data_IF_694505088455
#
_entry.id   IF_694505088455
#
_cell.length_a   1.000
_cell.length_b   1.000
_cell.length_c   1.000
_cell.angle_alpha   90.00
_cell.angle_beta   90.00
_cell.angle_gamma   90.00
#
_symmetry.space_group_name_H-M   'P 1'
#
loop_
_entity.id
_entity.type
_entity.pdbx_description
1 polymer ?
#
# COMPACT_ATOMS: atom_id res chain seq x y z
N UNK A 1 32.84 -31.28 -26.41
CA UNK A 1 31.24 -30.32 -25.41
C UNK A 1 31.22 -29.24 -25.27
N UNK A 2 31.80 -28.25 -25.85
CA UNK A 2 31.75 -26.49 -25.48
C UNK A 2 30.69 -26.51 -26.91
N UNK A 3 30.11 -27.08 -28.22
CA UNK A 3 29.50 -26.88 -29.12
C UNK A 3 27.96 -27.41 -28.66
N UNK A 4 27.89 -28.32 -27.84
CA UNK A 4 26.30 -28.63 -27.66
C UNK A 4 25.92 -27.74 -26.87
N UNK A 5 26.45 -27.15 -25.54
CA UNK A 5 25.90 -26.13 -24.77
C UNK A 5 25.44 -24.94 -25.36
N UNK A 6 26.35 -24.94 -26.18
CA UNK A 6 25.97 -23.26 -27.06
C UNK A 6 24.73 -23.52 -28.30
N UNK A 7 24.75 -24.66 -28.81
CA UNK A 7 23.71 -24.88 -29.50
C UNK A 7 21.98 -24.78 -28.56
N UNK A 8 21.83 -25.46 -27.37
CA UNK A 8 21.21 -25.40 -26.79
C UNK A 8 20.94 -24.12 -25.97
N UNK A 9 21.81 -23.74 -25.71
CA UNK A 9 21.68 -21.78 -25.01
C UNK A 9 20.87 -20.96 -25.84
N UNK A 10 21.33 -21.46 -27.24
CA UNK A 10 21.12 -20.31 -28.48
C UNK A 10 19.41 -20.95 -29.19
N UNK A 11 19.38 -21.71 -28.89
CA UNK A 11 17.72 -22.81 -29.14
C UNK A 11 16.63 -22.13 -28.30
N UNK A 12 17.07 -21.93 -26.76
CA UNK A 12 16.40 -21.46 -25.60
C UNK A 12 16.34 -19.98 -26.47
N UNK A 13 16.88 -19.22 -26.43
CA UNK A 13 16.82 -17.72 -26.73
C UNK A 13 15.86 -17.42 -28.09
N UNK A 14 15.83 -18.18 -29.15
CA UNK A 14 15.36 -18.31 -30.32
C UNK A 14 14.05 -18.64 -29.75
N UNK A 15 13.32 -19.60 -28.98
CA UNK A 15 12.49 -20.15 -28.25
C UNK A 15 11.66 -19.08 -27.31
N UNK A 16 12.50 -17.98 -26.92
CA UNK A 16 12.07 -16.79 -25.90
C UNK A 16 12.39 -17.03 -24.08
N UNK A 17 13.02 -18.04 -24.62
CA UNK A 17 12.95 -18.36 -22.83
C UNK A 17 14.32 -17.76 -21.93
N UNK A 18 14.04 -16.89 -21.28
CA UNK A 18 15.02 -16.14 -20.41
C UNK A 18 16.10 -17.42 -19.42
N UNK A 19 15.85 -18.17 -19.09
CA UNK A 19 16.78 -19.31 -18.25
C UNK A 19 16.31 -20.85 -18.73
N UNK A 20 17.11 -21.75 -18.39
CA UNK A 20 16.96 -23.24 -18.68
C UNK A 20 15.87 -23.95 -17.78
N UNK A 21 15.72 -23.06 -16.63
CA UNK A 21 14.66 -23.68 -15.74
C UNK A 21 12.97 -23.31 -16.19
N UNK A 22 13.25 -21.84 -16.85
CA UNK A 22 12.27 -21.58 -17.58
C UNK A 22 11.78 -22.10 -18.29
N UNK A 23 12.81 -23.39 -19.57
CA UNK A 23 12.02 -23.84 -20.88
C UNK A 23 11.93 -25.27 -19.98
N UNK A 24 12.55 -26.25 -18.79
CA UNK A 24 12.25 -27.21 -18.41
C UNK A 24 10.67 -26.94 -17.98
N UNK A 25 10.02 -25.90 -17.26
CA UNK A 25 9.01 -25.86 -16.71
C UNK A 25 8.13 -25.68 -18.06
N UNK A 26 8.11 -24.97 -18.88
CA UNK A 26 7.18 -25.01 -19.96
C UNK A 26 7.42 -26.56 -20.81
N UNK A 27 8.03 -27.18 -20.82
CA UNK A 27 8.32 -28.55 -21.21
C UNK A 27 7.46 -29.61 -20.17
N UNK A 28 7.90 -29.46 -19.11
CA UNK A 28 7.04 -30.17 -18.45
C UNK A 28 5.59 -30.08 -18.25
N UNK A 29 4.99 -28.64 -18.46
CA UNK A 29 3.58 -27.85 -18.88
C UNK A 29 3.09 -28.81 -20.13
N UNK A 30 3.92 -28.82 -20.74
CA UNK A 30 3.56 -29.53 -22.38
C UNK A 30 3.61 -30.92 -22.06
N UNK A 31 3.80 -31.55 -21.59
CA UNK A 31 3.62 -33.14 -21.18
C UNK A 31 2.59 -33.15 -20.56
N UNK A 32 2.00 -32.75 -19.92
CA UNK A 32 0.46 -32.61 -18.91
C UNK A 32 -0.49 -32.90 -19.93
N UNK A 33 -1.40 -34.01 -20.04
CA UNK A 33 -2.80 -34.24 -20.93
C UNK A 33 -3.62 -33.31 -20.99
N UNK A 34 -3.89 -32.79 -22.25
CA UNK A 34 -4.38 -31.56 -22.67
C UNK A 34 -5.64 -31.11 -22.07
N UNK A 35 -6.33 -31.74 -20.80
CA UNK A 35 -7.42 -31.46 -20.32
C UNK A 35 -6.52 -30.90 -19.23
N UNK A 36 -5.63 -30.99 -18.70
CA UNK A 36 -5.53 -30.63 -17.58
C UNK A 36 -4.37 -28.96 -17.96
N UNK A 37 -3.80 -29.08 -19.18
CA UNK A 37 -3.11 -27.66 -19.81
C UNK A 37 -4.75 -26.72 -19.85
N UNK A 38 -5.70 -27.08 -20.48
CA UNK A 38 -6.75 -26.56 -20.96
C UNK A 38 -7.49 -26.01 -19.60
N UNK A 39 -7.47 -26.68 -18.34
CA UNK A 39 -7.76 -26.52 -17.00
C UNK A 39 -6.97 -25.31 -16.66
N UNK A 40 -5.67 -25.33 -16.53
CA UNK A 40 -4.97 -24.58 -15.62
C UNK A 40 -4.85 -23.27 -16.58
N UNK A 41 -5.22 -23.04 -18.08
CA UNK A 41 -5.35 -22.38 -18.26
C UNK A 41 -6.82 -21.58 -18.51
N UNK A 42 -7.71 -22.38 -18.00
CA UNK A 42 -8.84 -21.37 -17.59
C UNK A 42 -8.81 -20.76 -16.46
N UNK A 43 -8.01 -21.58 -15.56
CA UNK A 43 -7.86 -20.97 -14.02
C UNK A 43 -7.01 -19.54 -14.28
N UNK A 44 -5.87 -19.58 -14.84
CA UNK A 44 -4.97 -18.54 -15.40
C UNK A 44 -6.42 -17.26 -15.98
N UNK A 45 -7.17 -17.26 -16.95
CA UNK A 45 -7.54 -16.85 -17.49
C UNK A 45 -9.21 -15.89 -16.58
N UNK A 46 -9.63 -17.17 -15.72
CA UNK A 46 -10.41 -16.69 -14.96
C UNK A 46 -9.76 -15.59 -13.42
N UNK A 47 -8.68 -15.72 -13.06
CA UNK A 47 -7.55 -14.97 -12.04
C UNK A 47 -7.44 -13.54 -12.68
N UNK A 48 -7.22 -13.79 -13.94
CA UNK A 48 -6.61 -12.87 -14.63
C UNK A 48 -8.02 -10.99 -14.76
N UNK A 49 -8.86 -11.59 -14.22
CA UNK A 49 -10.12 -10.45 -14.11
C UNK A 49 -10.07 -10.02 -12.37
N UNK A 50 -9.92 -11.13 -11.43
CA UNK A 50 -10.52 -10.73 -10.22
C UNK A 50 -9.44 -10.59 -9.12
N UNK A 51 -8.34 -10.07 -9.48
CA UNK A 51 -7.70 -9.53 -8.34
C UNK A 51 -8.39 -9.17 -6.87
N UNK A 52 -9.18 -8.84 -6.94
CA UNK A 52 -10.28 -8.16 -5.81
C UNK A 52 -11.83 -8.72 -5.33
N UNK A 53 -11.70 -10.41 -5.49
CA UNK A 53 -13.00 -11.10 -5.47
C UNK A 53 -12.64 -11.74 -3.58
N UNK A 54 -13.67 -11.04 -2.85
CA UNK A 54 -14.07 -11.51 -1.22
C UNK A 54 -13.62 -13.00 -1.25
N UNK A 55 -12.83 -13.25 -0.13
CA UNK A 55 -12.96 -14.85 -0.43
C UNK A 55 -14.09 -15.40 0.16
N UNK A 56 -14.88 -16.32 -0.79
CA UNK A 56 -16.33 -16.99 -0.74
C UNK A 56 -15.83 -17.85 0.33
N UNK A 57 -16.72 -17.51 1.26
CA UNK A 57 -16.80 -18.93 2.24
C UNK A 57 -18.24 -19.14 2.05
N UNK A 58 -18.25 -21.25 2.13
CA UNK A 58 -19.00 -21.56 1.91
C UNK A 58 -20.05 -21.20 2.89
N UNK A 59 -21.45 -20.95 3.80
CA UNK A 59 -22.14 -21.02 4.87
C UNK A 59 -22.76 -22.45 4.53
N UNK A 60 -22.65 -23.08 5.41
CA UNK A 60 -23.54 -24.57 5.15
C UNK A 60 -24.90 -24.42 5.80
N UNK A 61 -25.11 -23.44 6.85
CA UNK A 61 -26.65 -22.94 7.04
C UNK A 61 -27.11 -21.24 7.03
N UNK A 62 -27.04 -21.08 5.47
CA UNK A 62 -27.18 -19.89 5.52
C UNK A 62 -28.69 -18.89 6.60
N UNK A 63 -29.97 -19.90 6.63
CA UNK A 63 -30.82 -19.36 7.75
C UNK A 63 -30.41 -19.21 8.90
N UNK A 64 -29.68 -20.17 9.46
CA UNK A 64 -29.19 -20.22 10.98
C UNK A 64 -28.33 -18.67 11.06
N UNK A 65 -27.23 -18.54 9.90
CA UNK A 65 -26.32 -17.40 10.22
C UNK A 65 -27.29 -16.17 10.23
N UNK A 66 -28.66 -16.07 9.20
CA UNK A 66 -28.99 -15.15 9.95
C UNK A 66 -30.24 -14.66 10.51
N UNK A 67 -30.38 -15.81 11.33
CA UNK A 67 -31.56 -16.10 12.75
C UNK A 67 -30.17 -15.66 13.47
N UNK A 68 -29.45 -16.06 13.95
CA UNK A 68 -27.79 -15.85 14.76
C UNK A 68 -27.63 -14.38 14.64
N UNK A 69 -27.50 -13.66 13.40
CA UNK A 69 -26.67 -12.57 13.68
C UNK A 69 -28.44 -11.29 13.32
N UNK A 70 -29.16 -11.75 13.41
CA UNK A 70 -30.46 -11.03 14.15
C UNK A 70 -30.91 -10.92 15.19
N UNK A 71 -30.58 -12.07 16.03
CA UNK A 71 -30.43 -12.28 17.80
C UNK A 71 -29.60 -11.49 18.38
N UNK A 72 -28.38 -11.74 17.60
CA UNK A 72 -27.02 -10.57 18.14
C UNK A 72 -27.56 -9.25 17.64
N UNK A 73 -28.21 -8.62 16.92
CA UNK A 73 -28.50 -7.15 16.61
C UNK A 73 -29.33 -6.50 17.68
N UNK A 74 -30.45 -7.64 18.20
CA UNK A 74 -31.20 -7.68 19.06
C UNK A 74 -30.78 -7.40 20.20
N UNK A 75 -29.89 -7.91 20.78
CA UNK A 75 -29.70 -8.24 22.14
C UNK A 75 -27.91 -7.29 22.26
N UNK A 76 -28.06 -6.31 20.99
CA UNK A 76 -26.50 -5.44 21.22
C UNK A 76 -27.07 -4.16 21.88
N UNK A 77 -26.55 -3.98 22.46
CA UNK A 77 -26.81 -2.75 23.37
C UNK A 77 -26.73 -1.18 22.65
N UNK A 78 -27.64 -0.44 22.87
CA UNK A 78 -27.44 1.02 21.63
C UNK A 78 -25.76 1.57 22.21
N UNK A 79 -25.15 2.59 20.95
CA UNK A 79 -23.95 3.02 21.65
C UNK A 79 -24.59 4.15 22.10
N UNK A 80 -23.71 4.10 24.24
CA UNK A 80 -24.17 4.97 24.23
C UNK A 80 -22.40 6.34 24.66
N UNK A 81 -23.07 6.95 24.44
CA UNK A 81 -21.21 8.08 24.81
C UNK A 81 -21.23 8.86 26.13
N UNK A 82 -19.96 8.50 26.89
CA UNK A 82 -19.55 8.97 27.72
C UNK A 82 -18.84 9.96 27.41
N UNK A 83 -18.44 11.02 28.34
CA UNK A 83 -17.99 11.74 27.89
C UNK A 83 -16.72 11.45 28.84
N UNK A 84 -15.60 11.42 29.07
CA UNK A 84 -14.69 11.40 29.81
C UNK A 84 -13.59 12.25 29.40
N UNK A 85 -13.24 12.88 30.46
CA UNK A 85 -11.93 14.15 30.72
C UNK A 85 -10.78 13.73 30.45
N UNK A 86 -10.14 13.79 29.35
CA UNK A 86 -8.88 13.58 28.84
C UNK A 86 -8.08 14.44 28.72
N UNK A 87 -6.40 14.10 28.96
CA UNK A 87 -5.77 15.23 28.88
C UNK A 87 -5.25 15.38 27.16
N UNK A 88 -5.62 16.91 26.48
CA UNK A 88 -5.61 17.30 25.29
C UNK A 88 -4.23 17.63 24.85
N UNK A 89 -2.90 17.45 24.10
CA UNK A 89 -2.08 18.47 23.76
C UNK A 89 -2.65 19.60 22.87
N UNK A 90 -2.74 21.14 23.48
CA UNK A 90 -3.45 21.98 22.85
C UNK A 90 -2.41 22.11 21.57
N UNK A 91 -2.69 23.00 20.63
CA UNK A 91 -1.96 22.99 19.41
C UNK A 91 -1.40 22.35 18.37
N UNK A 92 -1.86 21.02 18.32
CA UNK A 92 -1.54 19.86 17.58
C UNK A 92 -2.65 19.83 16.67
N UNK A 93 -3.72 20.90 16.90
CA UNK A 93 -4.73 20.39 15.41
C UNK A 93 -4.52 21.68 14.91
N UNK A 94 -4.37 22.49 15.53
CA UNK A 94 -3.36 23.90 14.53
C UNK A 94 -2.65 24.16 14.05
N UNK A 95 -1.42 23.42 14.52
CA UNK A 95 0.07 22.52 13.62
C UNK A 95 -0.46 21.82 12.15
N UNK A 96 -1.36 20.72 13.06
CA UNK A 96 -1.81 19.50 11.49
C UNK A 96 -2.73 20.53 10.48
N UNK A 97 -3.59 21.27 10.84
CA UNK A 97 -4.34 22.13 9.93
C UNK A 97 -3.29 23.43 8.78
N UNK A 98 -2.27 23.94 9.93
CA UNK A 98 -1.34 24.73 9.01
C UNK A 98 -0.61 23.67 7.94
N UNK A 99 0.18 22.84 8.89
CA UNK A 99 0.51 21.61 7.63
C UNK A 99 0.04 21.12 6.05
N UNK A 100 -1.60 20.67 6.67
CA UNK A 100 -2.22 20.43 5.22
C UNK A 100 -2.18 21.43 4.74
N UNK A 101 -2.39 23.15 4.95
CA UNK A 101 -2.36 23.83 3.83
C UNK A 101 -1.17 23.72 2.83
N UNK A 102 0.40 24.12 3.90
CA UNK A 102 1.71 24.00 3.26
C UNK A 102 1.74 22.75 2.16
N UNK A 103 1.35 21.29 2.62
CA UNK A 103 1.79 19.92 1.70
C UNK A 103 0.84 20.12 0.91
N UNK A 104 -0.45 20.37 0.71
CA UNK A 104 -1.08 20.86 -0.60
C UNK A 104 -0.75 21.55 -1.61
N UNK A 105 -0.14 23.03 -1.48
CA UNK A 105 0.64 23.99 -1.92
C UNK A 105 2.24 23.04 -2.58
N UNK A 106 2.95 22.48 -1.33
CA UNK A 106 4.33 21.89 -1.73
C UNK A 106 4.39 20.61 -2.99
N UNK A 107 2.99 19.77 -3.00
CA UNK A 107 2.67 18.46 -3.38
C UNK A 107 1.69 18.53 -3.99
N UNK A 108 0.98 19.59 -4.34
CA UNK A 108 0.32 19.27 -6.25
C UNK A 108 0.97 20.06 -7.17
N UNK A 109 1.29 19.12 -8.19
CA UNK A 109 1.88 19.34 -9.42
C UNK A 109 1.45 20.59 -10.71
N UNK A 110 1.91 20.62 -11.13
CA UNK A 110 1.75 21.78 -12.28
C UNK A 110 0.16 21.41 -13.18
N UNK A 111 -0.22 20.22 -13.46
CA UNK A 111 -1.83 19.94 -13.58
C UNK A 111 -2.75 20.11 -12.66
N UNK A 112 -2.53 19.93 -11.32
CA UNK A 112 -2.80 20.15 -10.31
C UNK A 112 -3.39 19.08 -9.15
N UNK A 113 -3.01 17.95 -9.69
CA UNK A 113 -3.04 16.80 -9.26
C UNK A 113 -1.96 16.83 -7.83
N UNK A 114 -2.28 16.50 -6.72
CA UNK A 114 -1.69 16.41 -5.35
C UNK A 114 -1.02 14.79 -5.09
N UNK A 115 0.01 15.01 -5.28
CA UNK A 115 0.90 13.82 -5.03
C UNK A 115 1.06 13.10 -3.53
N UNK A 116 0.99 11.83 -3.57
CA UNK A 116 1.88 10.99 -1.76
C UNK A 116 3.18 11.45 -2.30
N UNK A 117 3.96 11.40 -1.27
CA UNK A 117 4.91 11.47 -0.85
C UNK A 117 5.77 9.71 -1.03
N UNK A 118 5.26 9.18 -0.39
CA UNK A 118 5.60 7.34 -0.39
C UNK A 118 5.80 7.19 -2.01
N UNK A 119 4.51 7.10 -2.54
CA UNK A 119 4.29 6.19 -3.83
C UNK A 119 3.94 7.29 -5.36
N UNK A 120 4.76 8.49 -5.04
CA UNK A 120 4.49 8.96 -5.90
C UNK A 120 3.34 9.40 -6.81
N UNK A 121 2.13 8.35 -6.66
CA UNK A 121 0.96 8.83 -7.32
C UNK A 121 0.24 9.62 -7.25
N UNK A 122 -0.74 10.31 -8.14
CA UNK A 122 -1.80 10.82 -7.47
C UNK A 122 -2.89 10.47 -5.99
N UNK A 123 -3.41 11.68 -5.34
CA UNK A 123 -4.00 11.39 -4.28
C UNK A 123 -5.81 10.40 -4.64
N UNK A 124 -6.09 9.09 -4.14
CA UNK A 124 -6.84 8.11 -4.37
C UNK A 124 -8.19 9.14 -4.76
N UNK A 125 -8.45 10.19 -4.06
CA UNK A 125 -9.98 10.77 -4.17
C UNK A 125 -9.93 12.12 -4.00
N UNK A 126 -10.98 12.99 -4.21
CA UNK A 126 -11.29 14.57 -3.63
C UNK A 126 -12.84 14.40 -2.75
N UNK A 127 -12.65 15.12 -1.87
CA UNK A 127 -13.62 15.27 -0.85
C UNK A 127 -14.77 16.26 -1.58
N UNK A 128 -16.05 16.07 -1.21
CA UNK A 128 -17.49 16.67 -1.58
C UNK A 128 -17.21 18.69 -2.07
N UNK A 129 -15.90 18.73 -1.33
CA UNK A 129 -15.73 20.50 -1.61
C UNK A 129 -14.15 20.42 -2.62
N UNK A 130 -13.55 19.16 -3.65
CA UNK A 130 -13.13 19.68 -4.00
C UNK A 130 -11.79 19.33 -3.62
N UNK A 131 -11.49 19.44 -2.99
CA UNK A 131 -10.09 19.28 -2.53
C UNK A 131 -9.36 17.43 -2.12
N UNK A 132 -8.18 17.46 -2.57
CA UNK A 132 -7.77 15.51 -2.07
C UNK A 132 -8.31 15.63 -0.70
N UNK A 133 -8.23 14.54 -0.23
CA UNK A 133 -7.77 13.72 1.17
C UNK A 133 -6.81 13.29 1.12
N UNK A 134 -5.66 13.57 2.22
CA UNK A 134 -4.65 13.11 1.91
C UNK A 134 -4.42 13.06 3.51
N UNK A 135 -4.07 12.66 4.48
CA UNK A 135 -3.35 12.24 5.78
C UNK A 135 -1.81 13.18 5.90
N UNK A 136 -1.91 14.60 6.80
CA UNK A 136 -0.97 14.93 7.02
C UNK A 136 -0.46 14.00 8.54
N UNK A 137 0.98 13.58 8.39
CA UNK A 137 1.28 12.16 9.41
C UNK A 137 2.80 13.00 9.91
N UNK A 138 2.76 13.13 11.10
CA UNK A 138 4.19 13.60 11.72
C UNK A 138 5.40 12.57 11.24
N UNK A 139 6.43 13.24 10.63
CA UNK A 139 7.69 12.86 9.92
C UNK A 139 8.11 12.01 11.19
N UNK A 140 8.79 13.11 12.39
CA UNK A 140 9.04 11.79 13.24
C UNK A 140 8.58 12.01 14.81
N UNK A 141 8.18 11.38 15.42
CA UNK A 141 6.95 11.19 16.16
C UNK A 141 8.00 11.80 17.56
N UNK A 142 6.95 12.49 18.48
CA UNK A 142 7.39 12.57 19.61
C UNK A 142 8.27 14.04 19.38
N UNK A 143 8.57 15.08 18.57
CA UNK A 143 9.38 16.24 18.27
C UNK A 143 8.64 17.20 20.02
N UNK A 144 9.92 17.96 20.08
CA UNK A 144 9.48 19.17 21.32
C UNK A 144 8.73 20.13 20.69
N UNK A 145 9.09 20.41 19.04
CA UNK A 145 8.10 21.22 18.55
C UNK A 145 7.48 20.70 17.05
N UNK A 146 6.25 21.05 16.94
CA UNK A 146 5.30 20.96 15.53
C UNK A 146 5.34 22.45 14.94
N UNK A 147 5.53 22.17 13.62
CA UNK A 147 5.54 22.98 12.40
C UNK A 147 5.34 22.26 11.01
N UNK A 148 4.84 22.85 10.27
CA UNK A 148 4.06 22.50 9.11
C UNK A 148 4.78 21.61 8.12
N UNK A 149 6.33 21.87 8.26
CA UNK A 149 7.58 20.83 8.07
C UNK A 149 8.04 19.75 8.36
N UNK A 150 7.30 19.08 9.67
CA UNK A 150 7.53 18.33 10.35
C UNK A 150 6.41 17.40 10.17
N UNK A 151 5.31 17.60 8.83
CA UNK A 151 4.57 16.54 8.78
C UNK A 151 4.75 15.75 6.57
N UNK A 152 4.46 15.08 6.83
CA UNK A 152 4.14 14.43 5.40
C UNK A 152 3.08 14.04 5.12
N UNK A 153 2.94 14.60 3.43
CA UNK A 153 1.51 14.20 2.71
C UNK A 153 1.50 13.02 2.21
N UNK A 154 0.76 12.09 3.15
CA UNK A 154 0.44 10.57 2.42
C UNK A 154 -1.11 9.95 1.62
N UNK A 155 -1.10 9.33 1.43
CA UNK A 155 -2.23 8.74 0.67
C UNK A 155 -2.67 7.72 1.50
N UNK A 156 -3.96 7.54 2.15
CA UNK A 156 -4.37 6.74 3.57
C UNK A 156 -4.02 5.15 3.28
N UNK A 157 -3.36 4.77 2.70
CA UNK A 157 -2.67 3.46 2.98
C UNK A 157 -1.47 3.84 2.97
N UNK A 158 -0.04 4.52 2.96
CA UNK A 158 0.62 4.66 3.32
C UNK A 158 0.93 5.46 4.40
N UNK A 159 -0.06 6.60 4.84
CA UNK A 159 -0.50 7.03 5.99
C UNK A 159 -0.54 6.09 7.45
N UNK A 160 -1.08 5.15 6.93
CA UNK A 160 -1.19 3.86 7.66
C UNK A 160 0.11 3.02 7.87
N UNK A 161 0.65 2.81 7.16
CA UNK A 161 1.52 1.90 7.00
C UNK A 161 2.80 2.30 7.68
N UNK A 162 2.99 3.99 7.52
CA UNK A 162 3.80 5.07 8.28
C UNK A 162 4.00 4.46 9.82
N UNK A 163 2.32 5.36 10.38
CA UNK A 163 2.09 5.15 11.43
C UNK A 163 2.13 3.45 12.25
N UNK A 164 1.73 2.69 11.48
CA UNK A 164 1.85 1.26 12.32
C UNK A 164 2.91 -0.11 11.86
N UNK A 165 3.61 0.39 10.76
CA UNK A 165 3.81 -0.78 10.32
C UNK A 165 5.63 0.08 9.73
N UNK A 166 6.01 0.99 10.21
CA UNK A 166 7.45 1.53 9.68
C UNK A 166 8.59 1.14 10.52
N UNK A 167 9.15 0.42 10.05
CA UNK A 167 10.34 -0.29 10.66
C UNK A 167 11.30 0.31 11.20
N UNK A 168 11.13 1.69 10.46
CA UNK A 168 12.48 3.07 10.93
C UNK A 168 12.10 3.91 11.89
N UNK A 169 10.84 3.45 12.33
CA UNK A 169 10.24 4.76 13.06
C UNK A 169 10.96 5.45 13.95
N UNK A 170 11.80 4.81 15.18
CA UNK A 170 12.66 5.36 16.24
C UNK A 170 13.80 5.96 15.17
N UNK A 171 13.94 5.65 14.23
CA UNK A 171 15.17 6.07 13.73
C UNK A 171 15.18 7.04 12.71
N UNK A 172 13.86 7.56 12.53
CA UNK A 172 13.60 8.54 11.77
C UNK A 172 14.44 9.79 11.54
N UNK A 173 14.52 10.43 12.89
CA UNK A 173 15.18 11.56 13.12
C UNK A 173 16.71 11.78 12.86
N UNK A 174 17.63 10.35 12.46
CA UNK A 174 18.69 10.09 12.69
C UNK A 174 18.55 10.25 10.85
N UNK A 175 17.73 9.76 10.49
CA UNK A 175 17.97 9.53 9.09
C UNK A 175 17.61 10.69 8.03
N UNK A 176 16.93 11.30 8.68
CA UNK A 176 16.62 12.99 8.16
C UNK A 176 17.76 13.70 8.80
N UNK A 177 18.45 13.39 9.58
CA UNK A 177 20.21 14.22 9.70
C UNK A 177 21.59 13.71 8.70
N UNK A 178 21.08 12.43 8.50
CA UNK A 178 22.40 11.67 7.49
C UNK A 178 21.79 11.63 5.96
N UNK A 179 20.23 12.09 5.61
CA UNK A 179 19.91 12.18 4.26
C UNK A 179 21.12 13.22 3.10
N UNK A 180 21.53 12.92 2.80
CA UNK A 180 22.37 13.74 1.65
C UNK A 180 20.98 14.33 0.59
N UNK A 181 19.80 13.44 0.30
CA UNK A 181 19.19 13.85 -1.02
C UNK A 181 17.83 14.03 -0.33
N UNK A 182 16.73 14.38 -1.12
CA UNK A 182 15.34 15.10 -0.78
C UNK A 182 14.58 13.64 -0.87
N UNK A 183 15.04 12.55 -0.39
CA UNK A 183 14.72 11.18 -0.22
C UNK A 183 15.29 10.30 0.54
N UNK A 184 14.24 9.29 1.55
CA UNK A 184 14.82 8.82 2.28
C UNK A 184 14.30 7.38 2.07
N UNK A 185 14.95 6.21 2.50
CA UNK A 185 14.89 5.29 2.60
C UNK A 185 14.03 4.37 3.56
N UNK A 186 12.99 3.80 3.58
CA UNK A 186 12.34 3.16 4.65
C UNK A 186 11.96 2.37 4.28
N UNK A 187 11.04 1.07 5.07
CA UNK A 187 10.44 -0.39 5.28
C UNK A 187 9.35 0.04 5.58
N UNK A 188 8.14 0.29 4.82
CA UNK A 188 6.80 -0.03 5.76
C UNK A 188 5.83 -1.20 5.01
N UNK A 189 5.67 -1.66 6.26
CA UNK A 189 4.65 -3.32 6.24
C UNK A 189 5.43 -4.31 4.79
N UNK A 190 7.46 -4.09 5.58
CA UNK A 190 8.15 -5.23 5.21
C UNK A 190 8.47 -4.93 3.26
N UNK A 191 7.65 -3.49 3.21
CA UNK A 191 8.29 -3.46 1.97
C UNK A 191 9.28 -1.98 1.66
N UNK A 192 10.42 -2.11 0.86
CA UNK A 192 11.25 -1.02 0.52
C UNK A 192 10.15 0.37 0.03
N UNK A 193 10.67 1.17 0.47
CA UNK A 193 9.54 2.69 0.09
C UNK A 193 10.45 3.71 0.24
N UNK A 194 10.64 4.52 -0.53
CA UNK A 194 10.91 5.78 -0.42
C UNK A 194 10.36 6.76 0.08
N UNK A 195 10.26 7.96 0.50
CA UNK A 195 9.98 8.93 1.10
C UNK A 195 10.82 9.88 0.16
N UNK A 196 9.84 11.36 -0.13
CA UNK A 196 10.68 11.98 -1.00
C UNK A 196 9.79 13.63 -0.38
N UNK A 197 11.04 13.93 -0.98
CA UNK A 197 10.68 15.69 -0.39
C UNK A 197 10.90 16.65 -1.50
N UNK A 198 10.31 17.77 -1.45
CA UNK A 198 10.27 18.67 -2.51
C UNK A 198 11.29 19.79 -1.98
N UNK A 199 12.50 20.13 -3.21
CA UNK A 199 13.69 20.85 -2.75
C UNK A 199 13.02 22.63 -2.11
N UNK A 200 14.08 22.45 -0.99
CA UNK A 200 13.41 24.10 0.10
C UNK A 200 14.19 25.47 -1.15
#
# INVERSE_FOLDING_TARGET
RTTETTVRAQRRAELGFASEEALQRALTFAQLPETEQERFLANLRQNDGNEFELPERLVRNVALRAERVSEQARQTPNRTSVIKPRSVQLGVEAAKADAKIYLEDQYTNTNGQMICQACKSELPFKLPSGNYYFEAVELVPDLPKRFRETYLSLCPNHAAAYQYANAQRNAMHELLLTANDNEIEIALGGVETTVYFTQM
#
